data_IF_958751657155
#
_entry.id   IF_958751657155
#
_cell.length_a   1.000
_cell.length_b   1.000
_cell.length_c   1.000
_cell.angle_alpha   90.00
_cell.angle_beta   90.00
_cell.angle_gamma   90.00
#
_symmetry.space_group_name_H-M   'P 1'
#
loop_
_entity.id
_entity.type
_entity.pdbx_description
1 polymer ?
#
# COMPACT_ATOMS: atom_id res chain seq x y z
N UNK A 1 10.85 -28.41 -9.25
CA UNK A 1 9.40 -28.31 -10.07
C UNK A 1 9.38 -29.68 -10.53
N UNK A 2 8.99 -30.38 -10.19
CA UNK A 2 8.68 -32.10 -11.05
C UNK A 2 7.22 -31.98 -12.57
N UNK A 3 7.31 -31.72 -13.25
CA UNK A 3 6.32 -31.85 -14.65
C UNK A 3 6.02 -32.82 -15.16
N UNK A 4 6.41 -34.09 -14.40
CA UNK A 4 6.27 -35.58 -14.48
C UNK A 4 5.26 -35.93 -13.56
N UNK A 5 4.68 -34.92 -12.62
CA UNK A 5 3.87 -35.33 -11.97
C UNK A 5 2.61 -34.60 -12.17
N UNK A 6 1.24 -34.93 -12.46
CA UNK A 6 0.15 -34.34 -12.76
C UNK A 6 0.10 -32.79 -12.07
N UNK A 7 0.36 -31.26 -12.88
CA UNK A 7 0.36 -30.02 -12.13
C UNK A 7 -1.29 -29.29 -12.86
N UNK A 8 -1.72 -28.90 -12.00
CA UNK A 8 -3.34 -27.90 -12.52
C UNK A 8 -2.23 -26.56 -11.87
N UNK A 9 -2.57 -25.62 -12.96
CA UNK A 9 -2.19 -24.70 -13.26
C UNK A 9 -4.12 -23.73 -13.23
N UNK A 10 -4.37 -22.93 -12.78
CA UNK A 10 -5.44 -22.15 -12.79
C UNK A 10 -5.54 -20.65 -13.04
N UNK A 11 -6.10 -20.26 -13.51
CA UNK A 11 -6.06 -18.36 -13.66
C UNK A 11 -6.78 -18.03 -14.30
N UNK A 12 -7.76 -16.85 -13.19
CA UNK A 12 -8.85 -15.68 -13.14
C UNK A 12 -8.38 -14.73 -13.22
N UNK A 13 -8.77 -13.22 -13.46
CA UNK A 13 -9.27 -12.57 -13.02
C UNK A 13 -8.76 -11.97 -11.57
N UNK A 14 -7.77 -10.97 -11.05
CA UNK A 14 -8.37 -10.31 -9.94
C UNK A 14 -9.43 -9.56 -9.49
N UNK A 15 -10.03 -10.10 -8.69
CA UNK A 15 -11.19 -9.19 -7.92
C UNK A 15 -10.86 -8.37 -7.08
N UNK A 16 -11.28 -7.21 -8.18
CA UNK A 16 -10.63 -5.80 -7.91
C UNK A 16 -11.37 -5.11 -6.34
N UNK A 17 -12.52 -5.69 -6.72
CA UNK A 17 -13.88 -4.84 -5.60
C UNK A 17 -13.31 -5.49 -4.28
N UNK A 18 -12.77 -7.10 -3.97
CA UNK A 18 -12.62 -7.51 -2.74
C UNK A 18 -11.26 -7.10 -2.16
N UNK A 19 -10.59 -7.22 -2.84
CA UNK A 19 -8.82 -6.28 -2.96
C UNK A 19 -8.87 -5.12 -3.04
N UNK A 20 -9.08 -3.59 -2.58
CA UNK A 20 -9.07 -2.44 -3.14
C UNK A 20 -7.75 -2.24 -2.89
N UNK A 21 -7.16 -2.49 -2.29
CA UNK A 21 -5.56 -2.02 -2.29
C UNK A 21 -4.56 -2.27 -3.37
N UNK A 22 -5.14 -3.26 -4.44
CA UNK A 22 -3.98 -3.65 -5.48
C UNK A 22 -5.04 -2.34 -6.61
N UNK A 23 -6.37 -2.05 -6.68
CA UNK A 23 -7.01 -0.83 -7.16
C UNK A 23 -6.18 0.08 -6.85
N UNK A 24 -6.04 0.86 -5.69
CA UNK A 24 -5.07 1.92 -5.17
C UNK A 24 -3.45 1.90 -5.89
N UNK A 25 -2.99 0.71 -5.65
CA UNK A 25 -1.62 0.24 -6.40
C UNK A 25 -1.70 0.74 -7.38
N UNK A 26 -2.57 0.16 -8.70
CA UNK A 26 -2.10 1.05 -9.61
C UNK A 26 -2.67 2.64 -9.45
N UNK A 27 -3.54 3.04 -9.13
CA UNK A 27 -3.86 4.32 -9.19
C UNK A 27 -2.39 5.31 -8.88
N UNK A 28 -1.79 4.72 -7.90
CA UNK A 28 -0.78 5.68 -6.91
C UNK A 28 0.40 5.27 -8.12
N UNK A 29 0.66 4.10 -8.93
CA UNK A 29 1.36 4.01 -9.89
C UNK A 29 1.29 4.98 -11.40
N UNK A 30 0.27 5.15 -11.62
CA UNK A 30 -0.13 6.17 -12.29
C UNK A 30 0.23 7.56 -12.46
N UNK A 31 -0.35 8.01 -10.79
CA UNK A 31 0.17 9.47 -10.40
C UNK A 31 1.80 9.42 -10.32
N UNK A 32 2.41 8.33 -9.62
CA UNK A 32 3.84 8.67 -9.95
C UNK A 32 4.10 9.89 -8.53
N UNK A 33 5.90 9.96 -8.42
CA UNK A 33 6.21 10.75 -7.46
C UNK A 33 6.13 9.86 -5.63
N UNK A 34 6.26 11.02 -5.29
CA UNK A 34 6.38 10.22 -3.76
C UNK A 34 4.46 9.21 -3.56
N UNK A 35 3.65 8.94 -4.46
CA UNK A 35 2.35 8.23 -4.30
C UNK A 35 2.78 6.77 -3.60
N UNK A 36 3.93 5.91 -4.48
CA UNK A 36 4.25 4.78 -4.40
C UNK A 36 4.94 4.52 -3.08
N UNK A 37 5.87 5.35 -2.35
CA UNK A 37 6.42 5.19 -1.34
C UNK A 37 5.61 5.85 -0.49
N UNK A 38 4.44 6.91 0.17
CA UNK A 38 3.43 6.96 0.82
C UNK A 38 2.35 5.36 1.05
N UNK A 39 2.04 4.97 -0.34
CA UNK A 39 1.84 3.99 -0.10
C UNK A 39 2.22 2.99 0.60
N UNK A 40 3.18 2.44 0.22
CA UNK A 40 4.33 1.15 0.80
C UNK A 40 4.40 1.65 2.26
N UNK A 41 4.44 3.17 2.77
CA UNK A 41 5.22 3.49 4.06
C UNK A 41 3.42 3.21 4.75
N UNK A 42 2.59 3.72 4.65
CA UNK A 42 1.25 3.61 5.00
C UNK A 42 0.98 2.38 5.07
N UNK A 43 0.78 1.61 4.40
CA UNK A 43 0.68 -0.01 4.55
C UNK A 43 1.59 -0.72 5.54
N UNK A 44 2.30 -0.68 5.47
CA UNK A 44 3.04 -0.97 6.77
C UNK A 44 2.49 -0.65 7.87
N UNK A 45 2.25 0.18 8.60
CA UNK A 45 1.69 1.04 9.33
C UNK A 45 0.59 0.27 9.57
N UNK A 46 -0.24 0.47 8.89
CA UNK A 46 -1.27 -0.05 9.09
C UNK A 46 -1.53 -1.71 9.32
N UNK A 47 -0.79 -2.59 8.49
CA UNK A 47 -0.60 -3.96 8.57
C UNK A 47 -0.13 -4.40 10.35
N UNK A 48 0.80 -3.31 10.39
CA UNK A 48 0.98 -4.05 11.70
C UNK A 48 0.44 -3.26 12.87
N UNK A 49 -0.78 -2.18 12.61
CA UNK A 49 -1.67 -1.90 13.75
C UNK A 49 -2.73 -2.91 13.55
N UNK A 50 -2.90 -3.45 12.42
CA UNK A 50 -4.12 -4.63 12.19
C UNK A 50 -3.51 -6.13 12.92
N UNK A 51 -2.32 -6.37 12.89
CA UNK A 51 -1.27 -7.67 13.35
C UNK A 51 -1.58 -7.36 15.56
N UNK A 52 -1.50 -6.00 15.94
CA UNK A 52 -1.93 -5.55 17.34
C UNK A 52 -3.13 -5.43 17.14
N UNK A 53 -4.13 -5.27 16.65
CA UNK A 53 -5.76 -5.65 16.62
C UNK A 53 -6.16 -4.43 16.92
N UNK A 54 -4.88 -3.35 17.07
CA UNK A 54 -5.85 -1.87 16.97
C UNK A 54 -6.83 -1.62 15.66
N UNK A 55 -6.51 -2.16 14.56
CA UNK A 55 -7.91 -1.76 13.75
C UNK A 55 -7.86 -2.90 13.01
N UNK A 56 -9.18 -3.08 12.30
CA UNK A 56 -9.18 -4.40 11.63
C UNK A 56 -8.72 -4.29 10.11
N UNK A 57 -9.00 -5.67 9.15
CA UNK A 57 -8.33 -5.80 8.54
C UNK A 57 -8.53 -5.04 7.31
N UNK A 58 -10.60 -4.91 7.33
CA UNK A 58 -11.11 -4.31 6.61
C UNK A 58 -10.61 -2.79 6.52
N UNK A 59 -10.19 -1.68 7.26
CA UNK A 59 -9.78 -0.67 7.60
C UNK A 59 -8.44 0.17 6.94
N UNK A 60 -7.59 -1.12 6.66
CA UNK A 60 -6.37 -1.08 5.65
C UNK A 60 -6.78 -0.50 4.67
N UNK A 61 -6.96 -0.81 3.33
CA UNK A 61 -7.69 -0.25 2.61
C UNK A 61 -8.27 1.59 2.47
N UNK A 62 -9.23 1.43 3.52
CA UNK A 62 -9.67 2.97 3.96
C UNK A 62 -8.81 3.81 4.19
N UNK A 63 -7.59 3.16 5.17
CA UNK A 63 -6.88 4.55 5.82
C UNK A 63 -5.81 4.82 4.75
N UNK A 64 -5.47 3.72 4.03
CA UNK A 64 -4.64 3.87 2.97
C UNK A 64 -5.19 4.73 1.93
N UNK A 65 -6.43 5.02 1.49
CA UNK A 65 -7.24 6.01 0.52
C UNK A 65 -7.21 7.26 1.27
N UNK A 66 -7.39 7.05 2.77
CA UNK A 66 -7.18 8.59 3.50
C UNK A 66 -6.31 9.20 3.17
N UNK A 67 -4.70 8.19 3.56
CA UNK A 67 -3.40 9.20 3.63
C UNK A 67 -3.16 9.55 1.88
N UNK A 68 -3.62 9.40 0.99
CA UNK A 68 -3.05 8.53 -0.02
C UNK A 68 -3.67 10.37 -0.48
N UNK A 69 -5.01 10.20 -0.29
CA UNK A 69 -5.80 11.67 -0.52
C UNK A 69 -5.66 13.02 0.29
N UNK A 70 -4.10 12.77 0.91
CA UNK A 70 -3.28 14.42 1.47
C UNK A 70 -2.85 14.92 0.58
N UNK A 71 -1.85 15.43 0.87
CA UNK A 71 -1.26 16.71 0.05
C UNK A 71 0.59 15.85 0.30
N UNK A 72 1.07 15.63 -1.37
CA UNK A 72 1.96 14.65 -1.49
C UNK A 72 2.70 15.19 -2.54
N UNK A 73 3.09 16.83 -2.52
CA UNK A 73 3.78 17.10 -4.10
C UNK A 73 4.95 17.11 -3.90
N UNK A 74 5.92 16.51 -2.90
CA UNK A 74 7.36 16.19 -3.68
C UNK A 74 7.18 14.97 -4.58
N UNK A 75 8.22 15.51 -5.01
CA UNK A 75 9.04 14.69 -6.17
C UNK A 75 10.46 14.12 -5.74
N UNK A 76 10.66 12.68 -5.66
CA UNK A 76 11.75 12.43 -5.04
C UNK A 76 13.29 12.54 -6.24
N UNK A 77 14.44 12.83 -6.06
CA UNK A 77 15.35 12.96 -6.71
C UNK A 77 16.49 11.66 -5.97
N UNK A 78 16.58 11.80 -4.90
CA UNK A 78 16.98 11.23 -4.32
C UNK A 78 17.01 10.36 -3.57
N UNK A 79 17.66 9.13 -2.59
CA UNK A 79 17.58 8.54 -1.70
C UNK A 79 16.80 9.11 -0.39
N UNK A 80 17.27 10.49 -0.20
CA UNK A 80 16.92 10.94 0.94
C UNK A 80 15.70 11.76 1.59
N UNK A 81 15.36 11.92 -0.09
CA UNK A 81 13.80 12.28 -0.16
C UNK A 81 12.59 11.33 -0.14
N UNK A 82 13.47 10.29 -0.61
CA UNK A 82 12.24 9.03 -0.60
C UNK A 82 12.24 8.48 0.87
N UNK A 83 13.13 8.78 2.00
CA UNK A 83 13.44 8.27 3.45
C UNK A 83 12.75 9.37 4.22
N UNK A 84 12.81 10.57 3.56
CA UNK A 84 11.75 12.21 4.29
C UNK A 84 10.42 11.67 3.58
N UNK A 85 9.77 11.28 2.67
CA UNK A 85 8.85 10.77 2.15
C UNK A 85 7.61 9.33 3.22
N UNK A 86 8.70 8.56 2.86
CA UNK A 86 8.37 7.61 4.13
C UNK A 86 8.51 8.03 5.54
N UNK A 87 9.15 8.26 5.95
CA UNK A 87 9.17 9.00 7.61
C UNK A 87 8.14 9.56 7.76
N UNK A 88 7.57 11.03 6.92
CA UNK A 88 6.27 11.44 6.65
C UNK A 88 5.20 10.68 6.72
N UNK A 89 5.20 9.59 5.85
CA UNK A 89 3.96 8.97 5.61
C UNK A 89 3.84 8.04 6.80
N UNK A 90 4.60 7.65 7.62
CA UNK A 90 4.39 6.66 8.30
C UNK A 90 3.90 7.21 9.78
N UNK A 91 4.20 9.05 10.13
CA UNK A 91 3.97 10.13 11.47
C UNK A 91 2.33 9.92 11.28
N UNK A 92 2.29 10.32 9.48
CA UNK A 92 0.75 10.46 8.96
C UNK A 92 -0.32 9.56 9.42
N UNK A 93 -0.26 8.25 9.06
CA UNK A 93 -0.59 6.70 9.50
C UNK A 93 -0.36 6.75 10.74
N UNK A 94 0.88 6.86 11.30
CA UNK A 94 0.45 6.53 12.73
C UNK A 94 -0.65 7.29 13.77
N UNK A 95 -1.04 8.85 13.39
CA UNK A 95 -2.01 9.30 13.81
C UNK A 95 -3.36 9.12 12.85
N UNK A 96 -3.47 8.36 12.54
CA UNK A 96 -4.83 8.11 11.79
C UNK A 96 -5.52 6.36 12.58
N UNK A 97 -4.53 5.60 13.25
CA UNK A 97 -4.34 4.83 13.99
C UNK A 97 -5.47 5.02 15.29
#
# INVERSE_FOLDING_TARGET
LDFSQDLALNFSPPRMNDFPMLALAYEVLEKDGALPIVYNAANEIFVHAFLEEKIRFIDIPVLTEKILNGNWSMKPNHLEDVIQIDRIAREKAGALI
#
